data_IF_350328516568
#
_entry.id   IF_350328516568
#
_cell.length_a   1.000
_cell.length_b   1.000
_cell.length_c   1.000
_cell.angle_alpha   90.00
_cell.angle_beta   90.00
_cell.angle_gamma   90.00
#
_symmetry.space_group_name_H-M   'P 1'
#
loop_
_entity.id
_entity.type
_entity.pdbx_description
1 polymer ?
#
# COMPACT_ATOMS: atom_id res chain seq x y z
N UNK A 1 6.15 -29.67 -39.00
CA UNK A 1 5.78 -29.20 -37.44
C UNK A 1 4.67 -28.35 -37.51
N UNK A 2 3.39 -28.07 -36.65
CA UNK A 2 3.26 -26.86 -36.06
C UNK A 2 3.42 -26.67 -34.73
N UNK A 3 4.30 -25.58 -35.15
CA UNK A 3 5.09 -25.37 -33.40
C UNK A 3 3.58 -24.31 -32.25
N UNK A 4 3.43 -25.36 -31.86
CA UNK A 4 2.10 -24.43 -30.73
C UNK A 4 2.67 -23.68 -29.84
N UNK A 5 2.43 -22.17 -30.09
CA UNK A 5 2.75 -21.41 -29.68
C UNK A 5 2.25 -21.04 -27.87
N UNK A 6 2.82 -21.68 -26.85
CA UNK A 6 2.27 -21.51 -25.77
C UNK A 6 2.24 -19.81 -25.25
N UNK A 7 0.97 -19.73 -25.04
CA UNK A 7 0.73 -18.49 -24.84
C UNK A 7 1.69 -17.86 -23.43
N UNK A 8 2.07 -16.46 -23.88
CA UNK A 8 3.43 -15.99 -23.39
C UNK A 8 2.57 -16.05 -21.73
N UNK A 9 2.78 -16.45 -20.83
CA UNK A 9 2.36 -16.26 -19.49
C UNK A 9 2.40 -15.03 -19.15
N UNK A 10 1.71 -13.69 -18.63
CA UNK A 10 2.15 -12.17 -17.86
C UNK A 10 2.74 -13.03 -16.85
N UNK A 11 3.82 -11.85 -17.10
CA UNK A 11 4.92 -11.75 -15.58
C UNK A 11 5.39 -10.49 -14.84
N UNK A 12 5.65 -10.63 -13.30
CA UNK A 12 5.44 -9.65 -12.59
C UNK A 12 6.72 -8.64 -12.78
N UNK A 13 6.50 -7.64 -13.09
CA UNK A 13 7.33 -7.00 -13.60
C UNK A 13 8.41 -6.23 -12.24
N UNK A 14 8.39 -6.79 -11.33
CA UNK A 14 9.40 -6.87 -10.23
C UNK A 14 10.09 -8.07 -9.81
N UNK A 15 9.89 -9.33 -10.04
CA UNK A 15 10.47 -9.75 -9.70
C UNK A 15 10.75 -11.20 -11.09
N UNK A 16 10.20 -10.57 -11.89
CA UNK A 16 10.28 -11.52 -13.48
C UNK A 16 9.82 -12.75 -13.12
N UNK A 17 9.04 -12.89 -12.56
CA UNK A 17 8.46 -14.57 -12.36
C UNK A 17 6.89 -14.60 -13.38
N UNK A 18 6.46 -15.59 -13.14
CA UNK A 18 5.09 -15.55 -13.74
C UNK A 18 3.74 -14.78 -12.85
N UNK A 19 2.41 -14.27 -13.23
CA UNK A 19 1.83 -13.73 -12.21
C UNK A 19 0.89 -15.24 -11.84
N UNK A 20 0.88 -16.24 -12.82
CA UNK A 20 0.30 -17.51 -11.90
C UNK A 20 0.75 -18.04 -10.73
N UNK A 21 1.68 -17.77 -9.90
CA UNK A 21 2.48 -18.61 -9.35
C UNK A 21 2.10 -18.05 -8.18
N UNK A 22 1.41 -16.88 -7.53
CA UNK A 22 1.69 -16.32 -6.20
C UNK A 22 0.39 -15.50 -6.81
N UNK A 23 -0.60 -14.74 -5.70
CA UNK A 23 -1.52 -13.62 -5.85
C UNK A 23 -1.15 -12.71 -5.98
N UNK A 24 -1.89 -12.40 -7.02
CA UNK A 24 -1.69 -10.61 -7.30
C UNK A 24 -2.11 -9.51 -7.10
N UNK A 25 -2.20 -8.17 -7.30
CA UNK A 25 -2.81 -7.19 -7.24
C UNK A 25 -2.34 -5.44 -8.17
N UNK A 26 -3.21 -5.19 -8.82
CA UNK A 26 -3.44 -4.04 -10.14
C UNK A 26 -3.15 -3.09 -8.89
N UNK A 27 -2.48 -1.79 -9.39
CA UNK A 27 -2.13 -0.85 -9.60
C UNK A 27 -2.96 0.12 -10.33
N UNK A 28 -3.69 0.95 -9.62
CA UNK A 28 -4.79 2.27 -9.82
C UNK A 28 -3.97 3.84 -10.15
N UNK A 29 -4.23 4.56 -11.36
CA UNK A 29 -5.24 4.03 -12.31
C UNK A 29 -4.41 3.07 -13.59
N UNK A 30 -3.15 3.38 -13.63
CA UNK A 30 -2.58 2.31 -14.66
C UNK A 30 -2.83 0.91 -15.21
N UNK A 31 -3.55 0.42 -14.18
CA UNK A 31 -4.05 -1.16 -14.20
C UNK A 31 -3.22 -2.01 -14.36
N UNK A 32 -1.48 -1.57 -14.42
CA UNK A 32 -1.10 -3.18 -14.14
C UNK A 32 -0.94 -3.82 -13.38
N UNK A 33 -0.27 -4.95 -13.01
CA UNK A 33 -0.40 -6.66 -12.18
C UNK A 33 0.97 -6.54 -11.44
N UNK A 34 1.04 -6.90 -10.69
CA UNK A 34 2.34 -7.30 -9.87
C UNK A 34 1.83 -8.51 -8.63
N UNK A 35 2.81 -9.00 -8.11
CA UNK A 35 2.38 -9.87 -7.12
C UNK A 35 2.47 -9.18 -5.98
N UNK A 36 1.22 -9.36 -5.10
CA UNK A 36 0.79 -8.61 -3.71
C UNK A 36 2.17 -8.34 -2.92
N UNK A 37 2.49 -8.96 -2.45
CA UNK A 37 3.91 -9.17 -1.86
C UNK A 37 5.39 -8.12 -2.55
N UNK A 38 5.00 -8.20 -4.06
CA UNK A 38 6.31 -7.75 -4.69
C UNK A 38 5.83 -6.36 -4.66
N UNK A 39 4.22 -5.70 -5.07
CA UNK A 39 4.02 -4.79 -5.15
C UNK A 39 3.73 -4.07 -3.82
N UNK A 40 3.16 -4.33 -2.65
CA UNK A 40 3.93 -3.80 -1.49
C UNK A 40 4.93 -3.76 -0.92
N UNK A 41 5.85 -4.62 -1.25
CA UNK A 41 7.37 -4.30 -0.87
C UNK A 41 7.25 -2.91 -2.00
N UNK A 42 7.27 -2.65 -2.98
CA UNK A 42 7.44 -1.77 -3.62
C UNK A 42 7.25 -0.50 -2.91
N UNK A 43 5.94 -0.20 -3.48
CA UNK A 43 5.25 0.45 -2.25
C UNK A 43 5.90 1.39 -1.16
N UNK A 44 6.33 -0.12 -0.30
CA UNK A 44 6.42 0.47 1.22
C UNK A 44 8.25 0.98 0.97
N UNK A 45 8.56 0.82 0.57
CA UNK A 45 10.29 1.56 0.34
C UNK A 45 10.16 3.24 -0.33
N UNK A 46 9.12 3.48 -0.44
CA UNK A 46 9.09 5.13 -0.84
C UNK A 46 8.49 5.78 0.79
N UNK A 47 9.18 6.88 0.92
CA UNK A 47 9.00 8.03 1.61
C UNK A 47 8.03 8.86 1.72
N UNK A 48 7.21 9.08 0.54
CA UNK A 48 6.50 10.65 -0.05
C UNK A 48 5.65 9.37 -0.16
N UNK A 49 3.92 10.13 -0.28
CA UNK A 49 3.01 9.79 -1.10
C UNK A 49 3.14 10.39 -3.04
N UNK A 50 3.58 11.52 -3.09
CA UNK A 50 4.05 11.58 -3.77
C UNK A 50 5.36 11.10 -5.19
N UNK A 51 6.00 9.94 -3.89
CA UNK A 51 7.29 9.03 -4.53
C UNK A 51 6.50 7.40 -5.38
N UNK A 52 4.80 7.32 -4.39
CA UNK A 52 3.88 6.23 -5.00
C UNK A 52 3.56 6.03 -6.13
N UNK A 53 4.30 5.05 -7.18
CA UNK A 53 4.26 5.18 -8.17
C UNK A 53 4.62 3.54 -8.69
N UNK A 54 3.61 3.13 -9.92
CA UNK A 54 3.95 1.54 -10.10
C UNK A 54 5.09 1.36 -10.47
N UNK A 55 5.78 0.31 -10.48
CA UNK A 55 6.54 -0.26 -11.28
C UNK A 55 7.23 -0.20 -12.47
N UNK A 56 6.15 -0.24 -13.21
CA UNK A 56 6.33 -0.88 -15.01
C UNK A 56 6.66 0.47 -15.39
N UNK A 57 5.28 1.67 -15.21
CA UNK A 57 5.18 2.71 -15.93
C UNK A 57 5.35 4.22 -15.48
N UNK A 58 5.81 4.29 -13.69
CA UNK A 58 5.99 4.77 -13.43
C UNK A 58 4.56 5.70 -12.86
N UNK A 59 3.37 5.71 -13.53
CA UNK A 59 2.32 6.13 -13.03
C UNK A 59 2.03 6.24 -11.51
N UNK A 60 1.86 7.72 -10.95
CA UNK A 60 1.67 7.58 -9.38
C UNK A 60 0.17 6.84 -9.34
N UNK A 61 0.69 6.02 -8.25
CA UNK A 61 -0.41 5.24 -7.83
C UNK A 61 -1.11 5.67 -6.23
N UNK A 62 -2.03 5.87 -6.33
CA UNK A 62 -2.90 6.29 -4.58
C UNK A 62 -3.21 4.70 -4.35
N UNK A 63 -3.80 3.80 -5.13
CA UNK A 63 -3.98 2.40 -4.88
C UNK A 63 -4.20 0.95 -5.35
N UNK A 64 -3.69 0.34 -4.46
CA UNK A 64 -3.92 -1.00 -4.38
C UNK A 64 -4.80 -1.97 -4.54
N UNK A 65 -5.16 -2.53 -5.94
CA UNK A 65 -6.33 -3.43 -5.57
C UNK A 65 -6.26 -5.00 -5.80
N UNK A 66 -6.97 -5.55 -4.93
CA UNK A 66 -6.73 -7.28 -5.00
C UNK A 66 -8.44 -7.60 -5.56
N UNK A 67 -8.04 -8.15 -6.66
CA UNK A 67 -9.19 -8.68 -7.10
C UNK A 67 -9.56 -9.99 -7.11
N UNK A 68 -8.76 -10.90 -6.27
CA UNK A 68 -9.20 -12.46 -5.85
C UNK A 68 -9.92 -12.12 -4.28
N UNK A 69 -10.50 -10.99 -3.87
CA UNK A 69 -10.47 -11.14 -2.75
C UNK A 69 -12.15 -10.48 -2.62
N UNK A 70 -12.84 -10.80 -2.43
CA UNK A 70 -14.22 -10.20 -2.56
C UNK A 70 -14.04 -9.49 -0.98
N UNK A 71 -14.55 -7.95 -1.53
CA UNK A 71 -14.33 -6.45 -0.63
C UNK A 71 -15.14 -7.14 0.71
N UNK A 72 -14.50 -6.75 1.44
CA UNK A 72 -15.35 -6.47 3.09
C UNK A 72 -16.41 -6.07 2.87
N UNK A 73 -16.68 -5.29 1.91
CA UNK A 73 -18.41 -4.09 1.97
C UNK A 73 -19.26 -4.32 1.29
N UNK A 74 -19.37 -6.13 0.31
CA UNK A 74 -20.23 -6.36 -0.23
C UNK A 74 -20.66 -5.91 -1.39
N UNK A 75 -20.38 -4.52 -1.70
CA UNK A 75 -21.65 -3.89 -2.91
C UNK A 75 -21.09 -2.90 -3.68
N UNK A 76 -19.42 -2.75 -4.55
CA UNK A 76 -19.17 -2.53 -4.99
C UNK A 76 -18.00 -3.38 -5.72
N UNK A 77 -18.74 -3.33 -7.61
CA UNK A 77 -17.83 -4.63 -8.00
C UNK A 77 -16.47 -4.02 -8.59
N UNK A 78 -15.40 -3.48 -7.60
CA UNK A 78 -14.35 -3.32 -8.00
C UNK A 78 -13.37 -3.85 -6.69
N UNK A 79 -12.86 -5.06 -7.33
CA UNK A 79 -11.91 -6.21 -6.13
C UNK A 79 -11.63 -5.44 -4.56
N UNK A 80 -11.31 -5.66 -3.73
CA UNK A 80 -10.87 -5.29 -2.32
C UNK A 80 -9.80 -4.28 -2.52
N UNK A 81 -9.85 -3.17 -2.29
CA UNK A 81 -8.77 -1.82 -1.67
C UNK A 81 -8.27 -2.55 -0.73
N UNK A 82 -6.67 -2.62 -1.56
CA UNK A 82 -5.98 -3.31 0.13
C UNK A 82 -5.08 -1.85 0.29
N UNK A 83 -5.17 -0.61 -0.01
CA UNK A 83 -4.41 0.43 0.28
C UNK A 83 -5.06 1.64 -0.40
N UNK A 84 -5.02 2.38 0.44
CA UNK A 84 -5.30 3.75 0.54
C UNK A 84 -4.12 4.86 0.73
N UNK A 85 -2.90 4.75 -0.20
CA UNK A 85 -1.58 4.75 -0.47
C UNK A 85 -1.20 6.35 0.65
N UNK A 86 -0.77 6.02 1.59
CA UNK A 86 -0.21 7.53 2.51
C UNK A 86 0.41 6.61 3.52
N UNK A 87 2.06 6.12 3.66
CA UNK A 87 2.96 5.43 4.52
C UNK A 87 2.29 4.79 5.27
N UNK A 88 0.89 4.55 5.59
CA UNK A 88 0.34 3.81 6.52
C UNK A 88 -0.98 2.94 5.95
N UNK A 89 -1.33 1.58 6.45
CA UNK A 89 -2.47 1.09 5.86
C UNK A 89 -3.52 1.48 6.05
N UNK A 90 -4.77 0.72 6.06
CA UNK A 90 -6.24 1.26 5.84
C UNK A 90 -7.02 1.54 7.32
N UNK A 91 -5.42 1.32 8.47
CA UNK A 91 -5.98 1.69 9.32
C UNK A 91 -4.82 3.12 9.99
N UNK A 92 -4.13 3.34 8.92
CA UNK A 92 -3.09 4.55 9.45
C UNK A 92 -2.42 4.52 10.18
N UNK A 93 -1.81 3.16 10.63
CA UNK A 93 -0.64 2.10 11.47
C UNK A 93 0.55 2.27 10.12
N UNK A 94 2.43 2.35 10.30
CA UNK A 94 3.39 2.03 9.66
C UNK A 94 3.26 0.73 9.41
N UNK A 95 3.59 0.44 8.22
CA UNK A 95 3.95 -1.00 7.43
C UNK A 95 5.01 -1.56 8.61
N UNK A 96 5.52 -2.86 8.41
CA UNK A 96 6.41 -3.57 8.97
C UNK A 96 7.68 -2.84 8.26
N UNK A 97 7.86 -2.64 7.71
CA UNK A 97 8.91 -2.44 6.48
C UNK A 97 9.39 -0.82 7.01
N UNK A 98 8.76 0.14 7.25
CA UNK A 98 8.75 1.32 7.91
C UNK A 98 9.21 1.35 8.93
N UNK A 99 8.60 0.61 10.00
CA UNK A 99 9.20 0.45 10.93
C UNK A 99 10.57 0.03 11.27
N UNK A 100 10.79 -1.14 10.59
CA UNK A 100 12.02 -1.84 10.25
C UNK A 100 13.30 -0.99 9.74
N UNK A 101 13.02 0.12 9.15
CA UNK A 101 14.05 0.59 8.45
C UNK A 101 14.03 2.51 8.88
N UNK A 102 12.93 2.17 10.07
CA UNK A 102 13.14 3.95 10.47
C UNK A 102 14.91 4.12 11.02
N UNK A 103 15.22 5.08 10.91
CA UNK A 103 16.79 5.76 10.89
C UNK A 103 16.67 5.59 12.62
N UNK A 104 16.21 5.45 13.42
CA UNK A 104 15.91 5.62 14.83
C UNK A 104 16.40 4.42 15.22
N UNK A 105 15.95 3.05 14.47
CA UNK A 105 15.52 1.49 14.71
C UNK A 105 16.84 1.08 14.07
N UNK A 106 17.64 1.52 13.55
CA UNK A 106 18.99 0.62 12.73
C UNK A 106 19.94 0.30 13.60
N UNK A 107 20.27 1.21 14.77
CA UNK A 107 21.88 1.23 15.72
C UNK A 107 21.52 0.60 17.08
N UNK A 108 20.16 0.30 17.66
CA UNK A 108 19.29 0.24 18.85
C UNK A 108 19.93 -1.16 19.00
N UNK A 109 20.24 -1.41 20.43
CA UNK A 109 19.78 -2.87 21.16
C UNK A 109 18.61 -3.16 20.90
N UNK A 110 17.76 -4.51 21.48
CA UNK A 110 16.97 -4.88 21.50
C UNK A 110 15.78 -4.01 22.29
N UNK A 111 15.71 -3.64 23.82
CA UNK A 111 15.59 -2.52 24.28
C UNK A 111 15.30 -1.31 23.78
N UNK A 112 16.26 -0.49 23.33
CA UNK A 112 16.03 0.60 22.54
C UNK A 112 15.58 0.61 21.81
N UNK A 113 15.33 -0.39 20.72
CA UNK A 113 14.29 -0.49 19.46
C UNK A 113 12.85 -0.33 20.18
N UNK A 114 12.74 -0.96 20.91
CA UNK A 114 10.98 -1.24 21.37
C UNK A 114 10.74 0.16 22.23
N UNK A 115 11.48 0.71 22.52
CA UNK A 115 11.25 2.09 23.21
C UNK A 115 11.25 3.00 21.76
N UNK A 116 12.01 2.84 20.80
CA UNK A 116 11.87 4.05 19.56
C UNK A 116 10.50 3.49 19.10
N UNK A 117 10.61 1.66 18.62
CA UNK A 117 8.90 1.43 17.82
C UNK A 117 7.99 2.44 18.83
N UNK A 118 7.83 2.11 19.80
CA UNK A 118 6.90 2.72 20.75
C UNK A 118 6.58 3.89 20.81
N UNK A 119 7.87 5.04 20.53
CA UNK A 119 7.39 6.71 20.38
C UNK A 119 6.99 6.54 19.33
N UNK A 120 7.33 5.95 18.43
CA UNK A 120 7.17 6.21 16.74
C UNK A 120 5.94 5.99 16.50
N UNK A 121 5.42 4.72 16.82
CA UNK A 121 4.12 4.41 16.53
C UNK A 121 2.85 5.24 17.25
N UNK A 122 3.26 5.79 18.43
CA UNK A 122 2.81 6.74 19.49
C UNK A 122 2.91 8.13 18.42
N UNK A 123 3.93 8.56 18.17
CA UNK A 123 4.19 9.84 17.48
C UNK A 123 2.95 10.24 15.74
N UNK A 124 2.97 8.81 15.00
CA UNK A 124 2.15 8.33 13.85
C UNK A 124 0.59 8.00 14.09
N UNK A 125 0.52 7.59 15.33
CA UNK A 125 -0.74 7.62 15.57
C UNK A 125 -1.86 8.95 15.71
N UNK A 126 -0.82 9.52 16.96
CA UNK A 126 -1.20 11.18 17.00
C UNK A 126 -1.17 11.78 15.58
N UNK A 127 -1.05 11.66 14.80
CA UNK A 127 -0.52 12.43 13.51
C UNK A 127 -2.23 12.11 12.74
N UNK A 128 -1.86 10.81 12.57
CA UNK A 128 -3.53 9.83 12.16
C UNK A 128 -4.76 10.33 12.89
N UNK A 129 -4.65 10.34 14.16
CA UNK A 129 -5.67 10.59 14.92
C UNK A 129 -5.79 12.31 14.27
N UNK A 130 -4.85 13.25 14.63
CA UNK A 130 -5.61 14.54 14.04
C UNK A 130 -5.77 14.96 12.99
N UNK A 131 -5.29 14.34 11.74
CA UNK A 131 -6.11 14.21 9.88
C UNK A 131 -7.54 13.68 10.46
N UNK A 132 -7.81 12.88 10.88
CA UNK A 132 -9.25 12.55 11.71
C UNK A 132 -10.15 13.60 12.03
N UNK A 133 -9.24 14.01 12.65
CA UNK A 133 -10.23 14.82 13.58
C UNK A 133 -10.69 16.15 12.73
N UNK A 134 -9.71 16.84 11.92
CA UNK A 134 -9.64 17.66 10.85
C UNK A 134 -10.69 17.35 9.85
N UNK A 135 -10.72 16.29 9.06
CA UNK A 135 -11.38 15.70 7.84
C UNK A 135 -13.12 15.81 8.38
N UNK A 136 -12.97 15.18 10.18
CA UNK A 136 -14.77 15.42 10.54
C UNK A 136 -15.20 16.48 10.78
N UNK A 137 -14.02 17.46 11.39
CA UNK A 137 -14.95 18.99 11.40
C UNK A 137 -15.32 19.55 10.31
N UNK A 138 -14.34 19.52 8.81
CA UNK A 138 -14.75 20.19 7.78
C UNK A 138 -15.91 19.64 7.17
N UNK A 139 -16.14 18.28 7.48
CA UNK A 139 -17.25 17.41 7.04
C UNK A 139 -18.79 17.77 7.74
N UNK A 140 -19.00 18.59 9.03
CA UNK A 140 -19.33 18.89 9.82
C UNK A 140 -19.83 20.86 9.62
N UNK A 141 -18.62 21.22 9.32
CA UNK A 141 -18.99 22.80 8.77
C UNK A 141 -19.19 22.68 7.47
N UNK A 142 -19.34 21.87 6.68
CA UNK A 142 -20.28 21.72 5.38
C UNK A 142 -21.28 21.45 5.05
N UNK A 143 -22.19 20.91 6.30
CA UNK A 143 -23.88 20.80 6.48
C UNK A 143 -24.13 21.67 7.35
N UNK A 144 -23.42 22.42 7.90
CA UNK A 144 -23.62 23.66 8.53
C UNK A 144 -24.40 25.03 7.71
N UNK A 145 -23.75 25.26 6.38
CA UNK A 145 -23.51 26.04 5.83
C UNK A 145 -24.47 25.48 4.29
N UNK A 146 -25.41 25.14 4.66
CA UNK A 146 -26.64 24.41 3.40
C UNK A 146 -27.86 24.93 4.35
#
# INVERSE_FOLDING_TARGET
EKVEEKPEEDQCSICMEALSIKRAITFNPCSHVTHRTCGIKWIETRVSPAEQCCPLCRTSSHMLVDKTRPNDLGYLALGSTLYDLCAFGPLGQPTKFGILNHPEMRELNHETRLRGLLSYLKTVTNHALADVKRTLAESREGRRGK
#
